data_IF_063765867151
#
_entry.id   IF_063765867151
#
_cell.length_a   1.000
_cell.length_b   1.000
_cell.length_c   1.000
_cell.angle_alpha   90.00
_cell.angle_beta   90.00
_cell.angle_gamma   90.00
#
_symmetry.space_group_name_H-M   'P 1'
#
loop_
_entity.id
_entity.type
_entity.pdbx_description
1 polymer ?
#
# COMPACT_ATOMS: atom_id res chain seq x y z
N UNK A 1 17.61 -0.33 13.78
CA UNK A 1 17.47 -0.03 14.79
C UNK A 1 15.90 0.62 15.27
N UNK A 2 15.21 1.65 14.12
CA UNK A 2 14.26 2.31 14.56
C UNK A 2 13.16 1.08 14.64
N UNK A 3 13.33 -0.56 14.08
CA UNK A 3 12.37 -1.10 14.05
C UNK A 3 12.28 -2.04 15.51
N UNK A 4 13.56 -2.19 15.83
CA UNK A 4 13.96 -2.46 16.87
C UNK A 4 13.58 -2.34 17.93
N UNK A 5 13.57 -0.90 18.43
CA UNK A 5 13.07 -0.07 19.59
C UNK A 5 11.98 -0.15 19.81
N UNK A 6 11.32 0.03 18.45
CA UNK A 6 9.61 0.21 18.36
C UNK A 6 9.17 -0.94 18.61
N UNK A 7 9.95 -2.18 18.34
CA UNK A 7 9.64 -3.30 18.28
C UNK A 7 7.70 -3.41 17.40
N UNK A 8 8.07 -2.92 15.86
CA UNK A 8 6.75 -2.60 15.31
C UNK A 8 7.22 -2.57 13.86
N UNK A 9 6.08 -2.85 13.12
CA UNK A 9 6.36 -2.55 11.59
C UNK A 9 5.79 -1.35 11.35
N UNK A 10 7.38 -0.91 10.24
CA UNK A 10 7.44 0.35 9.98
C UNK A 10 7.22 0.43 8.26
N UNK A 11 6.81 1.62 7.78
CA UNK A 11 6.44 1.70 6.63
C UNK A 11 7.43 3.19 6.77
N UNK A 12 8.37 3.29 5.47
CA UNK A 12 8.79 5.03 5.05
C UNK A 12 8.27 5.30 3.55
N UNK A 13 7.07 6.13 3.35
CA UNK A 13 6.68 6.25 2.40
C UNK A 13 8.18 7.17 1.54
N UNK A 14 7.87 7.18 0.31
CA UNK A 14 8.53 7.82 -0.51
C UNK A 14 8.90 7.22 -2.17
N UNK A 15 9.33 8.02 -3.27
CA UNK A 15 9.60 7.00 -4.34
C UNK A 15 9.43 6.00 -4.52
N UNK A 16 10.27 5.32 -3.24
CA UNK A 16 10.14 3.83 -2.74
C UNK A 16 9.92 4.27 -1.15
N UNK A 17 9.08 2.95 -1.55
CA UNK A 17 8.82 2.64 -0.03
C UNK A 17 9.13 1.74 0.75
N UNK A 18 9.81 1.61 1.62
CA UNK A 18 10.39 1.16 2.70
C UNK A 18 9.40 0.41 3.63
N UNK A 19 9.27 -1.29 4.02
CA UNK A 19 9.31 -1.74 4.85
C UNK A 19 9.68 -2.74 5.10
N UNK A 20 10.02 -2.46 7.13
CA UNK A 20 10.28 -3.36 7.82
C UNK A 20 9.39 -4.12 9.05
N UNK A 21 9.73 -4.99 9.14
CA UNK A 21 9.46 -5.84 10.50
C UNK A 21 10.00 -6.08 11.66
N UNK A 22 9.53 -6.27 12.54
CA UNK A 22 10.74 -6.56 13.85
C UNK A 22 11.46 -8.15 14.38
N UNK A 23 10.41 -8.97 13.57
CA UNK A 23 10.91 -10.24 13.13
C UNK A 23 11.87 -10.78 12.46
N UNK A 24 11.70 -9.71 11.36
CA UNK A 24 12.89 -10.09 9.98
C UNK A 24 14.02 -9.03 9.91
N UNK A 25 15.34 -9.83 9.16
CA UNK A 25 16.40 -8.45 9.03
C UNK A 25 16.21 -8.53 7.66
N UNK A 26 15.39 -8.42 6.95
CA UNK A 26 14.85 -8.06 5.69
C UNK A 26 14.30 -6.59 5.33
N UNK A 27 14.62 -6.02 4.55
CA UNK A 27 13.53 -4.39 4.39
C UNK A 27 13.28 -5.07 2.86
N UNK A 28 11.76 -4.79 2.43
CA UNK A 28 10.89 -4.97 1.98
C UNK A 28 10.99 -3.24 0.94
N UNK A 29 11.13 -3.30 -0.61
CA UNK A 29 11.00 -2.23 -1.06
C UNK A 29 9.81 -2.26 -2.53
N UNK A 30 8.84 -1.79 -1.95
CA UNK A 30 8.08 -1.21 -3.50
C UNK A 30 7.87 -0.26 -3.80
N UNK A 31 8.89 -0.02 -5.29
CA UNK A 31 8.94 1.40 -6.22
C UNK A 31 7.79 1.55 -7.27
N UNK A 32 6.86 0.87 -7.17
CA UNK A 32 5.60 0.67 -7.94
C UNK A 32 4.87 1.95 -7.39
N UNK A 33 3.65 2.74 -7.90
CA UNK A 33 2.98 3.80 -7.69
C UNK A 33 3.70 4.77 -8.97
N UNK A 34 2.85 5.86 -8.35
CA UNK A 34 3.31 7.30 -9.20
C UNK A 34 2.95 8.43 -8.47
N UNK A 35 3.69 9.74 -9.14
CA UNK A 35 3.84 11.05 -8.26
C UNK A 35 1.99 11.05 -8.31
N UNK A 36 1.17 11.00 -8.51
CA UNK A 36 -0.47 11.07 -8.33
C UNK A 36 -0.86 11.05 -7.01
N UNK A 37 0.01 9.45 -6.12
CA UNK A 37 -0.20 9.39 -4.63
C UNK A 37 0.21 10.20 -3.86
N UNK A 38 1.00 11.58 -4.45
CA UNK A 38 1.79 12.11 -3.55
C UNK A 38 0.41 13.62 -3.68
N UNK A 39 -0.84 13.25 -2.80
CA UNK A 39 -1.47 13.97 -2.66
C UNK A 39 -2.42 13.92 -1.29
N UNK A 40 -2.82 14.90 -0.73
CA UNK A 40 -3.28 14.67 0.56
C UNK A 40 -3.76 14.42 0.51
N UNK A 41 -4.08 13.06 1.80
CA UNK A 41 -5.12 12.00 2.32
C UNK A 41 -4.85 10.70 1.70
N UNK A 42 -3.68 10.61 0.66
CA UNK A 42 -3.29 9.46 0.25
C UNK A 42 -2.66 8.34 1.57
N UNK A 43 -1.78 9.22 2.16
CA UNK A 43 -1.53 8.39 3.58
C UNK A 43 -2.92 7.65 4.47
N UNK A 44 -3.62 8.68 4.45
CA UNK A 44 -5.51 8.06 5.73
C UNK A 44 -5.60 6.57 4.85
N UNK A 45 -5.55 6.81 3.60
CA UNK A 45 -6.30 5.80 2.68
C UNK A 45 -5.33 4.65 2.73
N UNK A 46 -3.52 5.23 2.53
CA UNK A 46 -2.92 3.51 2.81
C UNK A 46 -3.14 2.97 4.18
N UNK A 47 -3.12 3.99 5.18
CA UNK A 47 -3.53 3.16 6.34
C UNK A 47 -4.79 2.48 6.84
N UNK A 48 -5.69 3.31 6.19
CA UNK A 48 -7.43 2.83 5.99
C UNK A 48 -7.12 0.96 5.37
N UNK A 49 -6.71 0.77 4.41
CA UNK A 49 -6.07 -0.19 3.37
C UNK A 49 -5.74 -1.15 4.71
N UNK A 50 -4.35 -0.89 5.07
CA UNK A 50 -3.48 -1.93 5.85
C UNK A 50 -4.19 -2.03 7.14
N UNK A 51 -5.05 -1.50 8.00
CA UNK A 51 -6.16 -1.74 9.18
C UNK A 51 -6.81 -2.51 9.04
N UNK A 52 -7.77 -2.44 7.57
CA UNK A 52 -8.98 -3.23 6.74
C UNK A 52 -8.32 -5.27 6.64
N UNK A 53 -7.06 -4.64 5.94
CA UNK A 53 -6.39 -6.30 5.73
C UNK A 53 -5.89 -6.97 7.48
N UNK A 54 -5.61 -6.21 8.09
CA UNK A 54 -5.02 -6.69 9.66
C UNK A 54 -6.34 -6.81 10.36
N UNK A 55 -7.57 -6.22 10.52
CA UNK A 55 -8.55 -6.97 10.92
C UNK A 55 -9.36 -7.92 10.14
N UNK A 56 -9.18 -8.53 9.21
CA UNK A 56 -9.26 -9.59 8.06
C UNK A 56 -8.13 -10.76 8.72
N UNK A 57 -7.29 -10.61 9.52
CA UNK A 57 -6.87 -11.56 10.01
C UNK A 57 -5.04 -11.59 9.25
N UNK A 58 -4.54 -10.97 8.41
CA UNK A 58 -3.71 -10.82 7.97
C UNK A 58 -2.53 -10.11 8.73
N UNK A 59 -1.10 -11.10 9.09
CA UNK A 59 -0.40 -10.22 10.15
C UNK A 59 0.19 -8.97 9.59
N UNK A 60 0.38 -8.35 10.77
CA UNK A 60 0.75 -6.85 10.48
C UNK A 60 1.65 -6.75 9.50
N UNK A 61 2.72 -7.15 9.21
CA UNK A 61 3.70 -7.04 7.98
C UNK A 61 3.37 -7.09 6.75
N UNK A 62 2.21 -8.53 6.92
CA UNK A 62 1.80 -9.02 5.70
C UNK A 62 0.68 -8.10 4.70
N UNK A 63 -0.40 -7.64 5.86
CA UNK A 63 -0.98 -6.29 5.82
C UNK A 63 0.00 -5.24 5.09
N UNK A 64 0.46 -4.62 5.42
CA UNK A 64 1.45 -3.79 5.09
C UNK A 64 1.73 -3.85 3.95
N UNK A 65 2.78 -4.85 3.44
CA UNK A 65 3.13 -5.35 1.97
C UNK A 65 1.92 -5.54 0.85
N UNK A 66 0.82 -5.91 1.39
CA UNK A 66 -0.23 -6.27 0.51
C UNK A 66 -0.89 -4.53 0.69
N UNK A 67 -1.22 -4.13 1.52
CA UNK A 67 -1.26 -2.68 1.35
C UNK A 67 -0.65 -1.18 0.46
N UNK A 68 0.66 -1.69 0.67
CA UNK A 68 1.36 -1.07 0.24
C UNK A 68 1.23 -0.82 -1.60
N UNK A 69 1.48 -2.34 -1.87
CA UNK A 69 1.26 -2.76 -3.27
C UNK A 69 -0.05 -2.26 -4.01
N UNK A 70 -1.30 -2.82 -3.04
CA UNK A 70 -2.34 -2.48 -3.71
C UNK A 70 -3.02 -0.81 -3.85
N UNK A 71 -2.17 -0.69 -2.86
CA UNK A 71 -2.51 1.34 -2.65
C UNK A 71 -1.55 1.76 -4.12
N UNK A 72 -0.60 0.95 -4.40
CA UNK A 72 0.56 1.44 -5.44
C UNK A 72 -0.01 1.11 -6.91
N UNK A 73 -0.81 -0.18 -6.78
CA UNK A 73 -1.43 -0.41 -8.20
C UNK A 73 -2.95 0.11 -8.28
N UNK A 74 -3.35 0.56 -7.30
CA UNK A 74 -4.55 1.19 -7.74
C UNK A 74 -4.31 2.75 -7.88
N UNK A 75 -3.25 3.20 -7.64
CA UNK A 75 -2.85 4.96 -8.25
C UNK A 75 -1.94 4.69 -9.84
N UNK A 76 -1.85 3.57 -10.11
CA UNK A 76 -1.17 3.23 -11.39
C UNK A 76 -2.48 2.73 -12.24
N UNK A 77 -3.54 2.57 -12.15
CA UNK A 77 -4.58 2.40 -12.47
C UNK A 77 -5.61 3.88 -13.13
N UNK A 78 -5.71 4.69 -11.52
CA UNK A 78 -5.78 5.53 -11.78
C UNK A 78 -5.41 6.48 -12.44
N UNK A 79 -4.02 6.96 -12.53
CA UNK A 79 -2.77 7.60 -13.61
C UNK A 79 -3.55 6.84 -14.99
N UNK A 80 -3.82 5.62 -15.26
CA UNK A 80 -4.00 5.39 -16.68
C UNK A 80 -5.73 5.96 -17.36
N UNK A 81 -6.67 5.56 -16.17
CA UNK A 81 -7.91 6.31 -16.42
C UNK A 81 -8.24 7.72 -16.28
N UNK A 82 -7.39 8.93 -15.68
CA UNK A 82 -7.51 10.23 -15.55
C UNK A 82 -6.17 10.65 -15.99
N UNK A 83 -5.13 10.35 -15.37
CA UNK A 83 -4.04 11.09 -16.08
C UNK A 83 -3.56 11.29 -14.47
N UNK A 84 -1.42 11.27 -14.84
CA UNK A 84 -0.54 11.01 -14.01
C UNK A 84 -1.09 11.70 -12.54
N UNK A 85 -1.91 13.06 -12.80
CA UNK A 85 -2.03 14.05 -11.87
C UNK A 85 -3.25 14.35 -12.07
N UNK A 86 -4.16 14.72 -11.10
CA UNK A 86 -6.10 15.03 -11.09
C UNK A 86 -6.50 14.58 -10.25
N UNK A 87 -6.28 12.96 -9.93
CA UNK A 87 -7.74 11.79 -9.48
C UNK A 87 -7.14 12.42 -7.84
N UNK A 88 -8.52 12.14 -6.99
CA UNK A 88 -8.03 12.35 -5.56
C UNK A 88 -8.43 11.37 -4.22
N UNK A 89 -7.34 11.51 -3.25
CA UNK A 89 -7.56 9.98 -2.35
C UNK A 89 -8.77 9.36 -2.71
N UNK A 90 -10.14 10.02 -2.14
CA UNK A 90 -11.33 8.81 -2.34
C UNK A 90 -11.09 7.89 -3.33
N UNK A 91 -10.55 8.63 -4.35
CA UNK A 91 -10.82 7.52 -5.48
C UNK A 91 -9.94 6.01 -5.13
N UNK A 92 -9.14 6.22 -4.62
CA UNK A 92 -7.95 5.25 -4.51
C UNK A 92 -8.59 4.01 -4.01
N UNK A 93 -9.37 4.23 -2.62
CA UNK A 93 -10.27 3.14 -2.20
C UNK A 93 -11.32 2.24 -2.93
N UNK A 94 -11.44 3.30 -4.01
CA UNK A 94 -13.14 2.23 -4.74
C UNK A 94 -12.15 1.20 -5.53
N UNK A 95 -10.61 1.27 -5.99
CA UNK A 95 -10.52 0.62 -6.84
C UNK A 95 -9.76 -1.23 -6.06
N UNK A 96 -9.51 -1.02 -4.82
CA UNK A 96 -8.85 -1.60 -3.70
C UNK A 96 -9.63 -3.26 -3.60
N UNK A 97 -11.24 -3.77 -3.66
CA UNK A 97 -12.05 -4.98 -4.02
C UNK A 97 -11.45 -5.40 -5.44
N UNK A 98 -11.75 -4.71 -6.46
CA UNK A 98 -11.42 -4.92 -7.75
C UNK A 98 -10.24 -5.38 -8.14
N UNK A 99 -9.36 -5.02 -7.56
CA UNK A 99 -7.54 -5.83 -7.56
C UNK A 99 -7.68 -6.21 -6.87
N UNK A 100 -8.14 -7.02 -5.59
CA UNK A 100 -7.91 -8.14 -4.90
C UNK A 100 -8.73 -8.92 -5.53
N UNK A 101 -9.78 -9.16 -6.24
CA UNK A 101 -10.68 -9.94 -6.85
C UNK A 101 -9.99 -10.32 -8.38
N UNK A 102 -9.13 -9.51 -8.91
CA UNK A 102 -8.22 -10.05 -10.00
C UNK A 102 -7.22 -10.66 -9.67
N UNK A 103 -6.30 -10.17 -8.72
CA UNK A 103 -5.37 -11.45 -8.29
C UNK A 103 -5.29 -12.63 -7.90
N UNK A 104 -6.71 -13.02 -7.14
CA UNK A 104 -7.19 -14.20 -7.14
C UNK A 104 -8.05 -15.13 -8.15
N UNK A 105 -8.25 -14.33 -9.56
CA UNK A 105 -8.64 -14.98 -10.67
C UNK A 105 -7.22 -15.13 -11.57
N UNK A 106 -6.07 -15.02 -10.84
CA UNK A 106 -5.17 -15.13 -11.41
C UNK A 106 -4.15 -16.03 -11.36
N UNK A 107 -4.68 -16.99 -9.50
CA UNK A 107 -4.25 -18.08 -9.33
C UNK A 107 -4.98 -19.79 -9.64
N UNK A 108 -6.23 -19.33 -10.09
CA UNK A 108 -6.70 -20.19 -11.25
C UNK A 108 -5.66 -20.01 -12.52
#
# INVERSE_FOLDING_TARGET
RTVEELSAVITLKGRATLIAGPAQKQIYCNRAGNVGLGISGSGDVLAGIIAGLAARGAAPLQATLWGVSLHARAGDQLAREVGPLGYLPREVPALIPRLMAKLEKRKK
#
